data_IF_785512850670
#
_entry.id   IF_785512850670
#
_cell.length_a   1.000
_cell.length_b   1.000
_cell.length_c   1.000
_cell.angle_alpha   90.00
_cell.angle_beta   90.00
_cell.angle_gamma   90.00
#
_symmetry.space_group_name_H-M   'P 1'
#
loop_
_entity.id
_entity.type
_entity.pdbx_description
1 polymer ?
#
# COMPACT_ATOMS: atom_id res chain seq x y z
N UNK A 1 16.18 -0.91 2.05
CA UNK A 1 17.32 -1.01 3.17
C UNK A 1 17.17 -1.94 4.39
N UNK A 2 17.57 -2.79 4.52
CA UNK A 2 17.06 -3.95 5.42
C UNK A 2 17.89 -2.96 7.08
N UNK A 3 18.78 -2.50 7.11
CA UNK A 3 19.12 -1.64 8.23
C UNK A 3 17.97 -0.67 8.60
N UNK A 4 17.30 -0.41 7.91
CA UNK A 4 15.97 0.89 8.62
C UNK A 4 14.70 -0.02 8.70
N UNK A 5 14.69 -1.16 8.09
CA UNK A 5 13.08 -2.37 8.72
C UNK A 5 12.34 -1.84 10.05
N UNK A 6 11.48 -2.28 10.47
CA UNK A 6 11.04 -2.18 11.86
C UNK A 6 11.33 -0.44 12.44
N UNK A 7 12.15 0.11 11.94
CA UNK A 7 12.33 1.46 12.87
C UNK A 7 10.84 2.93 12.09
N UNK A 8 9.48 2.13 11.44
CA UNK A 8 8.74 2.76 11.49
C UNK A 8 8.47 3.67 10.44
N UNK A 9 9.58 3.97 9.50
CA UNK A 9 10.07 5.00 8.47
C UNK A 9 8.78 4.58 7.47
N UNK A 10 8.69 3.02 7.34
CA UNK A 10 7.73 2.76 6.20
C UNK A 10 6.28 3.18 6.62
N UNK A 11 5.78 3.14 7.78
CA UNK A 11 4.31 3.47 8.67
C UNK A 11 4.60 5.17 8.17
N UNK A 12 5.27 6.16 8.16
CA UNK A 12 5.47 7.88 8.32
C UNK A 12 5.43 8.06 6.49
N UNK A 13 6.10 7.24 5.96
CA UNK A 13 6.23 7.65 4.49
C UNK A 13 4.64 7.02 3.84
N UNK A 14 3.89 5.80 4.16
CA UNK A 14 2.73 5.60 4.02
C UNK A 14 1.79 6.39 4.17
N UNK A 15 1.70 7.07 5.30
CA UNK A 15 0.62 7.99 5.55
C UNK A 15 1.28 9.14 4.97
N UNK A 16 2.19 9.88 5.35
CA UNK A 16 2.45 11.18 4.13
C UNK A 16 1.91 10.83 2.67
N UNK A 17 2.21 9.93 1.93
CA UNK A 17 1.71 9.99 0.53
C UNK A 17 0.22 9.88 0.78
N UNK A 18 -0.57 9.11 1.49
CA UNK A 18 -2.38 9.25 1.87
C UNK A 18 -2.93 10.78 2.12
N UNK A 19 -2.03 11.24 2.85
CA UNK A 19 -2.20 12.50 3.17
C UNK A 19 -1.87 14.01 1.81
N UNK A 20 -1.09 13.37 1.34
CA UNK A 20 -0.70 14.13 -0.31
C UNK A 20 -1.76 14.15 -0.91
N UNK A 21 -2.24 12.60 -1.20
CA UNK A 21 -2.87 12.15 -2.46
C UNK A 21 -4.37 13.28 -1.56
N UNK A 22 -4.67 12.73 -0.46
CA UNK A 22 -5.86 14.00 0.15
C UNK A 22 -5.81 15.29 0.04
N UNK A 23 -4.55 15.84 -0.32
CA UNK A 23 -4.35 17.21 -0.51
C UNK A 23 -4.51 17.50 -2.31
N UNK A 24 -3.88 16.58 -3.11
CA UNK A 24 -4.70 16.49 -4.08
C UNK A 24 -5.76 16.59 -4.62
N UNK A 25 -6.63 16.59 -3.44
CA UNK A 25 -7.99 15.97 -4.35
C UNK A 25 -8.62 14.35 -4.61
N UNK A 26 -7.70 13.71 -4.41
CA UNK A 26 -8.06 11.94 -4.60
C UNK A 26 -8.70 11.65 -3.43
N UNK A 27 -9.70 11.46 -3.43
CA UNK A 27 -11.13 10.48 -3.01
C UNK A 27 -10.45 9.32 -2.11
N UNK A 28 -9.71 8.48 -3.05
CA UNK A 28 -9.53 7.03 -2.40
C UNK A 28 -7.78 7.10 -3.37
N UNK A 29 -7.11 5.32 -2.81
CA UNK A 29 -6.12 5.20 -3.14
C UNK A 29 -6.19 3.89 -3.93
N UNK A 30 -5.47 3.61 -4.38
CA UNK A 30 -5.43 1.64 -5.03
C UNK A 30 -3.75 1.61 -4.62
N UNK A 31 -3.84 0.23 -3.89
CA UNK A 31 -2.58 0.01 -3.58
C UNK A 31 -2.61 -1.50 -4.31
N UNK A 32 -1.23 -1.46 -5.28
CA UNK A 32 -1.23 -2.74 -6.03
C UNK A 32 -0.46 -3.64 -5.72
N UNK A 33 -0.24 -4.53 -5.90
CA UNK A 33 0.62 -5.87 -5.00
C UNK A 33 0.75 -5.48 -4.37
N UNK A 34 0.11 -5.42 -3.15
CA UNK A 34 0.08 -5.38 -1.84
C UNK A 34 1.06 -6.18 -1.13
N UNK A 35 2.34 -6.01 -0.78
CA UNK A 35 3.23 -7.03 -0.01
C UNK A 35 2.46 -7.25 1.44
N UNK A 36 2.72 -6.67 2.15
CA UNK A 36 2.62 -7.51 4.13
C UNK A 36 0.85 -6.51 3.75
N UNK A 37 -0.24 -6.96 3.56
CA UNK A 37 -1.67 -6.78 3.29
C UNK A 37 -2.16 -6.22 5.60
N UNK A 38 -1.58 -7.03 6.23
CA UNK A 38 -1.70 -6.56 7.04
C UNK A 38 -1.11 -5.08 7.68
N UNK A 39 -0.05 -4.47 7.25
CA UNK A 39 0.33 -3.38 7.76
C UNK A 39 -0.44 -2.25 7.14
N UNK A 40 -1.09 -2.60 5.76
CA UNK A 40 -1.85 -1.42 5.51
C UNK A 40 -3.53 -1.48 5.78
N UNK A 41 -4.00 -2.71 6.31
CA UNK A 41 -4.93 -2.69 7.15
C UNK A 41 -4.76 -1.95 8.92
N UNK A 42 -3.27 -2.32 8.87
CA UNK A 42 -3.40 -1.42 10.74
C UNK A 42 -3.34 -0.30 10.65
N UNK A 43 -2.98 0.44 9.87
CA UNK A 43 -2.95 1.81 9.65
C UNK A 43 -3.46 3.10 8.46
N UNK A 44 -4.56 2.32 8.59
CA UNK A 44 -5.44 3.04 7.29
C UNK A 44 -6.89 2.19 7.60
N UNK A 45 -7.87 2.74 6.73
CA UNK A 45 -8.82 1.97 6.96
C UNK A 45 -9.25 0.69 5.19
N UNK A 46 -7.67 0.66 4.83
CA UNK A 46 -7.18 -0.15 3.61
C UNK A 46 -8.28 -1.52 3.82
N UNK A 47 -8.97 -2.06 2.56
CA UNK A 47 -9.36 -3.19 3.20
C UNK A 47 -9.29 -4.23 1.53
N UNK A 48 -9.19 -5.50 1.49
CA UNK A 48 -8.81 -5.83 0.40
C UNK A 48 -10.04 -6.22 -1.04
N UNK A 49 -9.99 -5.84 -1.81
CA UNK A 49 -10.52 -5.79 -3.33
C UNK A 49 -10.55 -6.81 -3.52
N UNK A 50 -11.82 -7.92 -3.57
CA UNK A 50 -12.02 -9.36 -3.85
C UNK A 50 -11.92 -9.45 -5.20
N UNK A 51 -11.24 -10.54 -5.60
CA UNK A 51 -10.96 -11.03 -6.97
C UNK A 51 -9.72 -10.50 -7.28
N UNK A 52 -9.60 -9.41 -6.71
CA UNK A 52 -7.97 -8.55 -7.52
C UNK A 52 -6.86 -9.20 -7.62
N UNK A 53 -6.62 -10.58 -7.38
CA UNK A 53 -5.30 -11.39 -7.59
C UNK A 53 -6.32 -12.75 -8.22
N UNK A 54 -5.58 -13.28 -9.48
CA UNK A 54 -3.94 -12.85 -9.71
C UNK A 54 -3.94 -11.65 -10.75
N UNK A 55 -3.21 -10.76 -10.71
CA UNK A 55 -3.21 -9.43 -11.66
C UNK A 55 -3.15 -9.46 -12.71
N UNK A 56 -3.22 -8.40 -13.72
CA UNK A 56 -2.81 -8.46 -15.12
C UNK A 56 -1.47 -9.02 -15.72
N UNK A 57 -0.52 -8.68 -14.30
CA UNK A 57 0.76 -9.63 -14.49
C UNK A 57 0.95 -10.95 -14.50
N UNK A 58 0.30 -11.49 -14.48
CA UNK A 58 0.17 -12.91 -13.97
C UNK A 58 1.22 -13.89 -15.38
N UNK A 59 1.91 -14.43 -14.82
CA UNK A 59 3.00 -15.10 -15.75
C UNK A 59 3.91 -14.11 -16.75
N UNK A 60 3.96 -12.82 -16.68
CA UNK A 60 4.75 -12.08 -16.92
C UNK A 60 5.86 -11.43 -16.40
N UNK A 61 5.93 -11.68 -14.98
CA UNK A 61 6.83 -11.61 -14.46
C UNK A 61 8.03 -12.96 -13.71
N UNK A 62 9.25 -12.83 -14.29
CA UNK A 62 9.74 -13.98 -13.90
C UNK A 62 10.81 -13.48 -12.70
#
# INVERSE_FOLDING_TARGET
DEEYRGKGIGKVLYLQALYELKHMGYAYCIIGDAGPIDFYKKHSDAYIIENSSPGIYEGILR
#
